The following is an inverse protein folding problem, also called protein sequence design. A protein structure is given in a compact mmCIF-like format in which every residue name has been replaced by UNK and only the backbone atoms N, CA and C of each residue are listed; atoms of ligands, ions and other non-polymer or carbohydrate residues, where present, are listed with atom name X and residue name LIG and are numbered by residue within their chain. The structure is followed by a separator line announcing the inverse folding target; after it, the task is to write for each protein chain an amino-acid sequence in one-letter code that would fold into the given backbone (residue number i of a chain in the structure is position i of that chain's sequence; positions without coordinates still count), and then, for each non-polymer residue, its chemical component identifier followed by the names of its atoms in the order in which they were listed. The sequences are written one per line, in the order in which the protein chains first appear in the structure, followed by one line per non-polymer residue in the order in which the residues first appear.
data_IF_448555507465
#
_entry.id   IF_448555507465
#
_cell.length_a   1.000
_cell.length_b   1.000
_cell.length_c   1.000
_cell.angle_alpha   90.00
_cell.angle_beta   90.00
_cell.angle_gamma   90.00
#
_symmetry.space_group_name_H-M   'P 1'
#
loop_
_entity.id
_entity.type
_entity.pdbx_description
1 polymer ?
#
# COMPACT_ATOMS: atom_id res chain seq x y z
N UNK A 1 22.06 -18.96 4.28
CA UNK A 1 23.18 -17.72 3.68
C UNK A 1 24.50 -18.24 4.79
N UNK A 2 25.53 -18.32 3.97
CA UNK A 2 26.64 -18.14 4.66
C UNK A 2 27.01 -16.67 5.58
N UNK A 3 26.78 -16.80 6.75
CA UNK A 3 27.31 -16.07 7.63
C UNK A 3 28.72 -15.18 8.21
N UNK A 4 29.63 -15.75 7.75
CA UNK A 4 31.25 -15.79 7.85
C UNK A 4 31.43 -14.69 6.35
N UNK A 5 30.58 -15.36 4.78
CA UNK A 5 31.06 -14.31 3.76
C UNK A 5 30.02 -12.68 4.24
N UNK A 6 29.02 -12.79 4.75
CA UNK A 6 27.45 -11.67 5.08
C UNK A 6 28.55 -10.61 5.72
N UNK A 7 29.33 -11.10 7.05
CA UNK A 7 29.80 -10.04 7.96
C UNK A 7 31.22 -9.43 7.51
N UNK A 8 31.87 -10.22 6.40
CA UNK A 8 32.99 -8.76 5.70
C UNK A 8 32.29 -7.63 4.67
N UNK A 9 30.84 -7.83 4.79
CA UNK A 9 30.12 -6.64 4.13
C UNK A 9 30.22 -5.06 4.96
N UNK A 10 30.26 -4.29 4.84
CA UNK A 10 29.93 -2.77 5.21
C UNK A 10 28.51 -2.59 5.40
N UNK A 11 27.76 -2.89 4.04
CA UNK A 11 26.31 -2.59 3.45
C UNK A 11 25.98 -4.14 3.24
N UNK A 12 24.89 -4.52 3.74
CA UNK A 12 23.58 -5.75 3.39
C UNK A 12 22.13 -5.31 3.00
N UNK A 13 22.07 -5.18 1.11
CA UNK A 13 20.40 -5.08 1.36
C UNK A 13 19.55 -6.47 0.53
N UNK A 14 18.94 -6.57 1.02
CA UNK A 14 18.32 -7.48 1.56
C UNK A 14 16.78 -7.27 0.58
N UNK A 15 16.36 -8.40 -0.32
CA UNK A 15 14.58 -8.18 -1.10
C UNK A 15 14.27 -10.01 -0.77
N UNK A 16 15.01 -10.34 0.44
CA UNK A 16 14.70 -11.72 0.62
C UNK A 16 13.60 -11.83 1.14
N UNK A 17 13.16 -11.45 2.07
CA UNK A 17 11.66 -11.35 2.68
C UNK A 17 11.99 -11.38 4.43
N UNK A 18 10.74 -11.32 5.28
CA UNK A 18 10.74 -11.72 6.50
C UNK A 18 11.56 -12.77 6.79
N UNK A 19 11.08 -13.98 6.61
CA UNK A 19 11.79 -15.77 7.10
C UNK A 19 13.67 -14.82 6.91
N UNK A 20 13.83 -14.80 5.57
CA UNK A 20 15.53 -14.16 5.74
C UNK A 20 16.08 -13.65 6.66
N UNK A 21 15.42 -11.90 6.84
CA UNK A 21 15.56 -11.32 7.77
C UNK A 21 15.67 -12.00 9.51
N UNK A 22 14.37 -12.39 9.95
CA UNK A 22 14.55 -13.15 10.87
C UNK A 22 15.12 -14.03 11.52
N UNK A 23 15.74 -15.03 10.55
CA UNK A 23 17.12 -15.70 10.68
C UNK A 23 18.38 -15.24 10.03
N UNK A 24 18.36 -14.24 9.65
CA UNK A 24 20.02 -14.00 9.20
C UNK A 24 20.40 -12.94 10.22
N UNK A 25 19.61 -11.98 10.10
CA UNK A 25 19.90 -10.60 10.96
C UNK A 25 20.73 -11.05 12.33
N UNK A 26 19.68 -11.46 13.18
CA UNK A 26 20.12 -11.73 14.53
C UNK A 26 21.70 -12.22 14.56
N UNK A 27 21.64 -13.25 13.69
CA UNK A 27 23.32 -14.40 13.63
C UNK A 27 24.27 -13.22 13.02
N UNK A 28 24.10 -12.62 12.31
CA UNK A 28 25.03 -11.24 12.01
C UNK A 28 25.26 -10.52 13.56
N UNK A 29 24.51 -10.07 14.19
CA UNK A 29 24.28 -9.08 15.01
C UNK A 29 25.35 -9.87 16.25
N UNK A 30 25.20 -11.30 16.59
CA UNK A 30 25.12 -11.87 17.61
C UNK A 30 26.96 -12.27 17.28
N UNK A 31 27.23 -12.18 15.94
CA UNK A 31 28.81 -12.49 15.53
C UNK A 31 29.77 -11.08 15.12
N UNK A 32 28.95 -10.19 16.09
CA UNK A 32 29.39 -8.76 16.22
C UNK A 32 29.01 -8.30 14.51
N UNK A 33 28.90 -8.49 14.10
CA UNK A 33 28.49 -7.30 12.77
C UNK A 33 27.78 -5.82 12.91
N UNK A 34 28.37 -5.43 12.69
CA UNK A 34 28.22 -3.75 12.66
C UNK A 34 27.91 -2.51 11.59
N UNK A 35 28.02 -3.52 9.91
CA UNK A 35 27.42 -2.61 8.78
C UNK A 35 25.90 -2.63 9.33
N UNK A 36 25.98 -1.95 7.62
CA UNK A 36 24.58 -0.81 7.57
C UNK A 36 23.31 -2.30 7.25
N UNK A 37 22.18 -2.17 7.67
CA UNK A 37 20.99 -3.64 6.95
C UNK A 37 20.38 -2.24 6.03
N UNK A 38 19.99 -2.86 5.40
CA UNK A 38 19.02 -2.54 4.23
C UNK A 38 18.11 -3.18 3.82
N UNK A 39 17.15 -3.35 4.38
CA UNK A 39 15.67 -4.18 3.94
C UNK A 39 14.41 -3.70 3.45
N UNK A 40 13.77 -4.51 2.35
CA UNK A 40 12.76 -4.50 1.92
C UNK A 40 11.31 -5.35 2.88
N UNK A 41 11.72 -6.00 3.40
CA UNK A 41 10.87 -6.42 4.69
C UNK A 41 10.32 -5.99 5.85
N UNK A 42 8.90 -6.58 6.31
CA UNK A 42 8.62 -5.72 7.72
C UNK A 42 9.20 -5.96 8.79
N UNK A 43 9.82 -6.77 8.83
CA UNK A 43 10.59 -7.57 10.23
C UNK A 43 10.87 -7.04 11.12
N UNK A 44 11.75 -6.08 10.28
CA UNK A 44 12.19 -4.98 11.28
C UNK A 44 11.85 -3.51 11.39
N UNK A 45 10.53 -2.99 11.01
CA UNK A 45 10.04 -1.42 10.70
C UNK A 45 9.91 -1.08 12.10
N UNK A 46 9.46 -1.86 13.49
CA UNK A 46 8.86 -1.43 14.56
C UNK A 46 10.35 -1.83 15.45
N UNK A 47 10.96 -2.06 14.75
CA UNK A 47 12.23 -1.76 16.04
C UNK A 47 12.80 -0.56 16.39
N UNK A 48 13.17 -0.58 17.65
CA UNK A 48 13.64 1.20 18.03
C UNK A 48 14.50 1.52 17.94
N UNK A 49 15.97 0.51 17.01
CA UNK A 49 16.99 0.90 16.26
C UNK A 49 16.53 0.91 15.13
N UNK A 50 15.36 0.86 14.03
CA UNK A 50 15.20 1.17 12.83
C UNK A 50 14.30 2.00 12.44
N UNK A 51 14.96 2.61 11.40
CA UNK A 51 14.44 3.61 10.28
C UNK A 51 13.56 3.30 9.13
N UNK A 52 12.07 3.15 9.11
CA UNK A 52 11.46 3.50 8.06
C UNK A 52 11.76 3.96 6.98
N UNK A 53 12.30 3.98 5.52
CA UNK A 53 12.72 4.83 4.98
C UNK A 53 11.45 5.23 3.83
N UNK A 54 11.33 6.70 3.58
CA UNK A 54 10.38 7.16 2.59
C UNK A 54 11.12 8.55 2.77
N UNK A 55 12.27 8.32 1.57
CA UNK A 55 13.37 9.56 1.14
C UNK A 55 12.49 10.70 1.00
N UNK A 56 11.61 11.07 -0.03
CA UNK A 56 11.13 12.15 -0.19
C UNK A 56 9.94 13.29 1.36
N UNK A 57 9.57 12.05 1.88
CA UNK A 57 8.96 12.79 2.97
C UNK A 57 9.72 12.62 4.85
N UNK A 58 10.60 11.98 4.81
CA UNK A 58 11.21 11.54 6.37
C UNK A 58 13.07 11.76 5.71
N UNK A 59 13.68 12.13 4.51
CA UNK A 59 14.88 12.88 4.38
C UNK A 59 15.80 13.13 5.70
N UNK A 60 15.18 14.29 6.50
CA UNK A 60 15.94 14.37 7.77
C UNK A 60 15.81 13.47 8.42
N UNK A 61 14.83 12.36 9.25
CA UNK A 61 14.81 11.47 9.91
C UNK A 61 15.77 10.79 9.68
N UNK A 62 15.94 10.65 8.33
CA UNK A 62 17.11 9.09 7.78
C UNK A 62 18.68 10.01 8.24
N UNK A 63 18.76 11.35 7.47
CA UNK A 63 19.56 12.11 7.96
C UNK A 63 20.21 11.78 9.03
N UNK A 64 19.62 12.24 10.04
CA UNK A 64 19.68 12.83 11.74
C UNK A 64 20.02 10.93 12.22
N UNK A 65 19.34 9.96 12.04
CA UNK A 65 19.50 8.78 12.14
C UNK A 65 21.35 8.08 11.59
N UNK A 66 21.66 8.57 10.65
CA UNK A 66 22.74 8.29 9.90
C UNK A 66 24.10 9.01 11.24
N UNK A 67 23.95 10.21 11.27
CA UNK A 67 24.94 11.12 12.37
C UNK A 67 24.41 10.37 13.26
N UNK A 68 23.35 9.80 14.14
CA UNK A 68 23.12 9.11 15.21
C UNK A 68 23.58 7.81 15.12
N UNK A 69 24.36 7.11 14.59
CA UNK A 69 24.91 5.87 14.05
C UNK A 69 23.69 4.62 13.98
N UNK A 70 22.62 5.11 13.45
CA UNK A 70 21.56 4.36 13.23
C UNK A 70 22.29 3.37 12.06
N UNK A 71 22.17 2.11 12.08
CA UNK A 71 22.80 0.94 10.97
C UNK A 71 21.64 0.15 10.20
N UNK A 72 20.49 0.39 10.54
CA UNK A 72 19.57 -0.59 10.24
C UNK A 72 18.34 0.45 9.76
N UNK A 73 18.13 -0.24 8.03
CA UNK A 73 17.18 0.64 7.11
C UNK A 73 15.91 0.06 6.80
N UNK A 74 15.10 0.27 6.51
CA UNK A 74 14.06 -0.83 5.98
C UNK A 74 12.99 -0.29 5.39
N UNK A 75 12.53 -0.90 4.74
CA UNK A 75 11.15 0.07 3.16
C UNK A 75 10.12 0.16 4.03
N UNK A 76 8.76 1.05 3.78
CA UNK A 76 7.94 1.29 4.55
C UNK A 76 7.09 0.37 3.98
N UNK A 77 5.48 0.20 4.44
CA UNK A 77 4.68 -0.55 3.99
C UNK A 77 4.31 0.17 2.55
N UNK A 78 3.50 -0.25 1.82
CA UNK A 78 3.27 -0.04 0.75
C UNK A 78 2.18 0.92 0.41
N UNK A 79 1.05 0.66 1.58
CA UNK A 79 -0.24 1.03 1.30
C UNK A 79 0.39 2.99 2.39
N UNK A 80 1.27 2.60 3.33
CA UNK A 80 1.25 3.77 3.64
C UNK A 80 2.53 4.55 3.78
N UNK A 81 2.71 4.20 2.35
CA UNK A 81 4.11 4.96 1.55
C UNK A 81 3.34 5.62 0.44
N UNK A 82 2.18 5.04 -0.11
CA UNK A 82 1.19 5.56 -0.79
C UNK A 82 0.86 6.88 -0.56
N UNK A 83 0.18 6.52 0.68
CA UNK A 83 -0.67 7.58 0.90
C UNK A 83 -0.13 8.96 1.50
N UNK A 84 1.74 8.48 1.86
CA UNK A 84 2.70 9.76 2.47
C UNK A 84 3.63 10.39 1.63
N UNK A 85 3.41 9.70 0.09
CA UNK A 85 4.01 10.23 -0.50
C UNK A 85 2.97 11.01 -1.68
N UNK A 86 1.55 10.17 -1.24
CA UNK A 86 0.45 11.70 -2.11
C UNK A 86 -0.41 12.89 -1.33
N UNK A 87 -0.01 12.45 0.43
CA UNK A 87 -0.86 13.25 1.62
C UNK A 87 0.52 14.15 2.83
N UNK A 88 1.58 13.58 2.12
CA UNK A 88 2.66 13.56 3.66
C UNK A 88 3.04 15.17 3.88
N UNK A 89 3.03 16.07 2.95
CA UNK A 89 2.84 17.47 2.95
C UNK A 89 2.02 18.29 3.99
N UNK A 90 0.53 17.63 4.05
CA UNK A 90 -0.22 17.78 5.11
C UNK A 90 -0.37 17.38 6.76
N UNK A 91 0.86 16.16 6.64
CA UNK A 91 0.73 15.76 8.09
C UNK A 91 2.12 16.13 8.35
N UNK A 92 2.79 16.88 7.48
CA UNK A 92 4.38 17.54 8.02
C UNK A 92 4.14 19.09 8.19
N UNK A 93 2.71 19.33 7.81
CA UNK A 93 2.38 21.15 7.54
C UNK A 93 1.74 21.07 8.88
N UNK A 94 1.72 20.05 9.79
CA UNK A 94 0.66 19.74 11.36
C UNK A 94 -0.89 20.02 10.86
N UNK A 95 -1.37 19.51 9.82
CA UNK A 95 -2.69 19.59 9.52
C UNK A 95 -3.97 18.69 9.74
N UNK A 96 -3.68 17.40 9.84
CA UNK A 96 -4.31 16.24 10.09
C UNK A 96 -4.58 16.30 11.08
N UNK A 97 -5.71 15.79 11.83
CA UNK A 97 -5.92 15.68 12.99
C UNK A 97 -6.20 14.39 12.92
N UNK A 98 -7.16 13.54 12.33
CA UNK A 98 -6.92 12.02 11.88
C UNK A 98 -7.33 11.81 10.26
N UNK A 99 -7.34 10.18 9.86
CA UNK A 99 -7.01 10.10 8.83
C UNK A 99 -8.26 8.40 8.58
N UNK A 100 -8.79 8.44 7.51
CA UNK A 100 -9.60 6.89 7.51
C UNK A 100 -8.75 6.94 6.08
N UNK A 101 -8.29 5.70 5.63
CA UNK A 101 -7.98 5.05 4.48
C UNK A 101 -8.75 3.55 3.86
N UNK A 102 -9.50 3.94 3.15
CA UNK A 102 -9.99 2.63 2.28
C UNK A 102 -9.33 2.16 1.20
N UNK A 103 -8.32 1.01 1.79
CA UNK A 103 -7.11 0.69 1.00
C UNK A 103 -7.81 -0.36 -0.31
N UNK A 104 -7.52 -0.37 -1.84
CA UNK A 104 -7.81 -1.12 -2.52
C UNK A 104 -6.15 -1.96 -2.83
N UNK A 105 -5.99 -3.03 -2.75
CA UNK A 105 -4.64 -3.68 -2.53
C UNK A 105 -4.69 -4.57 -3.76
N UNK A 106 -3.82 -4.25 -4.73
CA UNK A 106 -3.22 -5.16 -6.17
C UNK A 106 -2.85 -6.55 -5.71
N UNK A 107 -2.43 -7.42 -6.85
CA UNK A 107 -2.62 -8.48 -6.38
C UNK A 107 -0.90 -8.87 -6.42
N UNK A 108 -0.10 -7.66 -6.84
CA UNK A 108 1.28 -7.94 -6.65
C UNK A 108 1.71 -7.62 -4.83
N UNK A 109 1.06 -7.52 -4.37
CA UNK A 109 1.44 -6.78 -2.74
C UNK A 109 1.72 -8.19 -2.20
N UNK A 110 0.62 -8.96 -2.80
CA UNK A 110 0.82 -10.47 -2.27
C UNK A 110 1.55 -11.67 -2.74
N UNK A 111 2.77 -10.76 -3.76
CA UNK A 111 3.49 -11.92 -4.24
C UNK A 111 3.64 -12.34 -5.87
N UNK A 112 4.13 -13.38 -6.62
CA UNK A 112 4.10 -13.46 -8.10
C UNK A 112 3.08 -14.34 -7.93
N UNK A 113 3.25 -15.23 -7.13
CA UNK A 113 2.23 -16.67 -6.95
C UNK A 113 0.58 -16.45 -7.04
N UNK A 114 0.34 -15.17 -6.44
CA UNK A 114 -1.05 -14.71 -6.26
C UNK A 114 -1.12 -13.99 -7.29
N UNK A 115 -0.06 -13.15 -8.19
CA UNK A 115 -0.70 -12.54 -9.18
C UNK A 115 -1.09 -13.05 -10.55
N UNK A 116 -0.18 -14.66 -10.80
CA UNK A 116 -0.31 -15.68 -11.83
C UNK A 116 -1.83 -16.18 -11.02
N UNK A 117 -2.87 -16.53 -10.04
CA UNK A 117 -3.43 -17.05 -9.60
C UNK A 117 -4.73 -16.05 -10.28
N UNK A 118 -4.63 -14.83 -9.61
CA UNK A 118 -5.62 -13.66 -10.48
C UNK A 118 -5.73 -13.75 -11.68
N UNK A 119 -5.07 -13.54 -12.67
CA UNK A 119 -4.80 -14.27 -13.86
C UNK A 119 -5.30 -15.45 -14.48
N UNK A 120 -5.13 -16.37 -14.13
CA UNK A 120 -5.43 -18.20 -14.17
C UNK A 120 -6.79 -17.97 -13.98
N UNK A 121 -7.22 -17.34 -12.51
CA UNK A 121 -8.60 -16.97 -12.56
C UNK A 121 -9.67 -16.37 -13.27
N UNK A 122 -8.93 -15.18 -13.73
CA UNK A 122 -9.69 -14.75 -15.00
C UNK A 122 -9.87 -15.32 -16.44
N UNK A 123 -8.69 -16.26 -17.01
CA UNK A 123 -9.22 -16.80 -18.00
C UNK A 123 -9.71 -18.48 -17.25
N UNK A 124 -9.81 -18.84 -16.23
CA UNK A 124 -11.00 -20.05 -16.45
C UNK A 124 -12.62 -19.34 -16.00
N UNK A 125 -12.59 -18.16 -15.53
CA UNK A 125 -14.25 -17.58 -15.73
C UNK A 125 -14.04 -16.97 -17.38
N UNK A 126 -13.20 -16.65 -18.26
CA UNK A 126 -13.34 -16.34 -19.73
C UNK A 126 -13.47 -17.47 -20.04
N UNK A 127 -12.82 -18.47 -20.70
CA UNK A 127 -12.89 -19.79 -20.96
C UNK A 127 -14.10 -20.82 -21.07
N UNK A 128 -14.67 -20.63 -19.94
CA UNK A 128 -15.74 -21.52 -19.11
C UNK A 128 -17.25 -20.78 -19.73
N UNK A 129 -17.37 -19.27 -19.93
CA UNK A 129 -18.11 -18.81 -19.87
C UNK A 129 -18.21 -18.02 -21.70
N UNK A 130 -17.41 -18.46 -21.80
CA UNK A 130 -17.46 -18.21 -23.69
C UNK A 130 -18.17 -18.68 -24.75
N UNK A 131 -18.73 -19.55 -24.23
CA UNK A 131 -20.26 -19.74 -25.54
C UNK A 131 -21.54 -19.41 -25.07
N UNK A 132 -21.77 -18.99 -23.81
CA UNK A 132 -22.77 -17.93 -23.59
C UNK A 132 -22.26 -16.17 -24.07
N UNK A 133 -21.43 -15.73 -23.97
CA UNK A 133 -20.50 -14.66 -24.29
C UNK A 133 -20.44 -14.36 -26.13
N UNK A 134 -20.27 -15.30 -26.37
CA UNK A 134 -20.27 -15.69 -28.11
C UNK A 134 -21.53 -15.58 -28.82
N UNK A 135 -22.63 -16.12 -28.43
CA UNK A 135 -23.98 -16.19 -28.66
C UNK A 135 -24.65 -15.04 -28.27
N UNK A 136 -25.41 -13.88 -29.24
CA UNK A 136 -25.68 -12.96 -28.65
C UNK A 136 -27.24 -12.89 -28.39
N UNK A 137 -27.50 -13.96 -28.40
CA UNK A 137 -28.95 -14.64 -27.50
C UNK A 137 -29.01 -14.70 -26.17
N UNK A 138 -27.84 -14.99 -25.76
CA UNK A 138 -27.57 -15.68 -24.58
C UNK A 138 -28.08 -13.91 -23.02
N UNK A 139 -28.62 -14.22 -22.18
CA UNK A 139 -29.06 -13.27 -21.58
C UNK A 139 -28.05 -13.28 -20.61
N UNK A 140 -27.57 -11.47 -20.18
CA UNK A 140 -26.52 -11.70 -19.37
C UNK A 140 -26.86 -12.14 -17.44
N UNK A 141 -28.29 -12.31 -17.65
CA UNK A 141 -28.58 -13.27 -16.27
C UNK A 141 -27.71 -14.76 -16.00
N UNK A 142 -28.14 -15.20 -17.24
CA UNK A 142 -27.44 -16.73 -17.61
C UNK A 142 -25.79 -16.79 -17.44
N UNK A 143 -25.22 -15.90 -17.94
CA UNK A 143 -23.40 -15.22 -18.10
C UNK A 143 -23.67 -15.21 -16.38
N UNK A 144 -24.05 -14.42 -15.32
CA UNK A 144 -23.71 -13.99 -14.34
C UNK A 144 -24.30 -15.15 -13.39
N UNK A 145 -25.46 -16.25 -13.76
CA UNK A 145 -25.37 -17.37 -12.65
C UNK A 145 -24.37 -18.12 -13.37
N UNK A 146 -23.77 -18.35 -14.12
CA UNK A 146 -22.76 -19.17 -14.45
C UNK A 146 -21.29 -18.98 -13.72
N UNK A 147 -21.36 -17.68 -13.35
CA UNK A 147 -19.59 -16.95 -13.07
C UNK A 147 -20.13 -17.32 -11.48
N UNK A 148 -21.15 -16.75 -10.95
CA UNK A 148 -21.27 -17.52 -9.86
C UNK A 148 -20.65 -18.74 -9.16
N UNK A 149 -21.63 -19.06 -10.19
CA UNK A 149 -21.08 -20.97 -10.00
C UNK A 149 -19.91 -21.66 -10.20
N UNK A 150 -19.52 -21.05 -11.24
CA UNK A 150 -17.54 -21.14 -11.76
C UNK A 150 -16.73 -20.53 -10.21
N UNK A 151 -17.21 -19.39 -9.46
CA UNK A 151 -16.61 -18.83 -8.77
C UNK A 151 -16.32 -19.60 -7.35
N UNK A 152 -18.11 -20.22 -7.09
CA UNK A 152 -18.56 -21.20 -5.90
C UNK A 152 -17.72 -22.55 -5.75
N UNK A 153 -17.34 -22.98 -6.78
CA UNK A 153 -16.74 -24.46 -7.46
C UNK A 153 -15.77 -25.06 -6.67
N UNK A 154 -15.05 -25.49 -6.56
CA UNK A 154 -14.14 -26.75 -6.76
C UNK A 154 -12.50 -26.50 -7.44
N UNK A 155 -12.92 -26.27 -8.42
CA UNK A 155 -12.02 -25.90 -9.72
C UNK A 155 -11.92 -24.65 -10.11
N UNK A 156 -11.96 -23.69 -8.90
CA UNK A 156 -11.56 -22.46 -9.28
C UNK A 156 -10.18 -22.34 -8.54
N UNK A 157 -9.22 -21.81 -9.22
CA UNK A 157 -8.26 -21.11 -8.79
C UNK A 157 -7.99 -20.34 -7.52
N UNK A 158 -7.60 -20.75 -6.34
CA UNK A 158 -8.22 -19.95 -5.27
C UNK A 158 -6.75 -20.40 -4.47
N UNK A 159 -5.96 -21.53 -4.79
CA UNK A 159 -5.01 -21.92 -3.78
C UNK A 159 -3.88 -21.21 -2.59
N UNK A 160 -3.75 -19.46 -3.72
CA UNK A 160 -3.09 -18.86 -2.95
C UNK A 160 -3.77 -17.38 -1.97
N UNK A 161 -4.84 -17.01 -2.56
CA UNK A 161 -5.74 -16.17 -1.85
C UNK A 161 -6.51 -17.22 -0.85
N UNK A 162 -6.71 -18.21 -1.09
CA UNK A 162 -7.70 -19.20 -0.35
C UNK A 162 -9.43 -19.05 -0.87
N UNK A 163 -9.65 -18.10 -1.26
CA UNK A 163 -10.89 -17.59 -2.40
C UNK A 163 -10.70 -16.86 -3.23
N UNK A 164 -11.94 -16.97 -4.41
CA UNK A 164 -12.02 -16.49 -5.41
C UNK A 164 -11.57 -15.00 -5.54
N UNK A 165 -10.34 -14.58 -6.19
CA UNK A 165 -10.20 -13.22 -6.19
C UNK A 165 -10.62 -12.16 -7.91
N UNK A 166 -10.26 -13.00 -9.17
CA UNK A 166 -11.26 -12.90 -10.48
C UNK A 166 -12.67 -12.45 -10.31
N UNK A 167 -12.97 -11.29 -10.67
CA UNK A 167 -14.29 -11.00 -10.79
C UNK A 167 -15.07 -10.55 -9.03
N UNK A 168 -14.43 -10.46 -8.27
CA UNK A 168 -14.59 -10.48 -6.61
C UNK A 168 -13.70 -9.68 -6.39
N UNK A 169 -13.65 -9.51 -4.67
CA UNK A 169 -12.80 -9.32 -3.87
C UNK A 169 -12.56 -9.41 -2.48
N UNK A 170 -11.31 -9.64 -1.36
CA UNK A 170 -11.07 -10.02 -0.22
C UNK A 170 -11.59 -9.19 0.46
N UNK A 171 -12.78 -8.95 1.44
CA UNK A 171 -11.71 -7.43 2.64
C UNK A 171 -11.31 -7.62 3.37
N UNK A 172 -10.32 -8.86 3.32
CA UNK A 172 -9.19 -8.83 4.36
C UNK A 172 -8.06 -9.72 4.14
N UNK A 173 -7.13 -8.71 5.02
CA UNK A 173 -5.97 -9.11 4.52
C UNK A 173 -4.61 -9.13 5.85
N UNK A 174 -3.70 -9.95 5.86
CA UNK A 174 -3.08 -10.46 6.64
C UNK A 174 -3.38 -10.87 7.71
N UNK A 175 -2.48 -11.03 9.53
CA UNK A 175 -3.67 -11.81 10.63
C UNK A 175 -4.28 -10.46 11.09
N UNK A 176 -5.25 -11.17 12.02
CA UNK A 176 -6.37 -10.80 12.63
C UNK A 176 -5.42 -10.48 14.03
N UNK A 177 -5.84 -9.21 14.62
CA UNK A 177 -5.37 -8.58 15.96
C UNK A 177 -6.39 -8.78 16.67
N UNK A 178 -6.13 -8.33 17.92
CA UNK A 178 -6.77 -8.49 19.27
C UNK A 178 -8.38 -7.20 19.00
N UNK A 179 -7.51 -6.38 18.93
CA UNK A 179 -8.15 -5.16 18.78
C UNK A 179 -9.51 -4.87 17.34
N UNK A 180 -9.46 -6.35 16.49
CA UNK A 180 -10.43 -6.61 15.66
C UNK A 180 -9.62 -6.05 14.65
N UNK A 181 -8.58 -5.35 13.80
CA UNK A 181 -8.02 -4.84 12.98
C UNK A 181 -7.21 -6.27 12.35
N UNK A 182 -7.45 -5.76 10.90
CA UNK A 182 -6.18 -6.57 10.43
C UNK A 182 -4.71 -5.99 10.46
N UNK A 183 -3.73 -6.89 10.69
CA UNK A 183 -2.45 -6.37 10.78
C UNK A 183 -2.09 -5.15 9.80
N UNK A 184 -2.79 -5.20 8.66
CA UNK A 184 -2.46 -4.73 7.67
C UNK A 184 -2.84 -3.28 7.83
N UNK A 185 -4.01 -3.04 8.22
CA UNK A 185 -4.67 -2.10 8.65
C UNK A 185 -4.34 -1.63 9.67
N UNK A 186 -3.48 -2.22 10.90
CA UNK A 186 -2.70 -1.78 12.41
C UNK A 186 -1.37 -1.14 11.64
N UNK A 187 -0.87 -1.16 10.55
CA UNK A 187 0.44 -0.66 10.20
C UNK A 187 -0.27 0.74 9.45
N UNK A 188 -1.37 1.04 9.46
CA UNK A 188 -1.42 2.15 8.99
C UNK A 188 -1.08 2.99 9.95
N UNK A 189 -1.44 3.29 11.01
CA UNK A 189 -1.11 4.39 11.80
C UNK A 189 0.66 3.84 12.81
N UNK A 190 1.04 3.09 12.77
CA UNK A 190 1.98 2.90 13.57
C UNK A 190 3.32 2.87 12.49
N UNK A 191 3.29 2.73 11.35
CA UNK A 191 4.47 3.22 10.74
C UNK A 191 4.20 4.48 9.73
N UNK A 192 2.83 5.22 9.89
CA UNK A 192 3.04 6.36 9.73
C UNK A 192 3.57 6.98 10.51
N UNK A 193 3.00 7.15 11.92
CA UNK A 193 3.31 8.16 12.87
C UNK A 193 5.27 7.63 12.96
N UNK A 194 5.96 6.37 13.14
CA UNK A 194 7.30 6.34 12.85
C UNK A 194 7.75 7.11 12.34
N UNK A 195 7.87 6.73 11.03
CA UNK A 195 7.59 7.70 9.50
C UNK A 195 7.99 8.83 9.82
N UNK A 196 6.68 9.73 10.02
CA UNK A 196 6.95 11.17 10.39
C UNK A 196 7.88 11.59 11.61
N UNK A 197 8.41 10.81 12.72
CA UNK A 197 8.85 11.11 14.21
C UNK A 197 7.88 11.74 14.71
N UNK A 198 6.55 11.05 14.92
CA UNK A 198 5.22 12.01 15.67
C UNK A 198 5.68 11.73 16.69
N UNK A 199 5.52 13.04 17.63
CA UNK A 199 5.62 13.29 19.26
C UNK A 199 4.24 12.33 19.71
N UNK A 200 3.37 13.42 19.12
CA UNK A 200 1.81 13.40 18.77
C UNK A 200 1.45 12.31 17.85
N UNK A 201 0.60 10.92 18.28
CA UNK A 201 0.32 10.24 17.50
C UNK A 201 -1.07 10.81 16.59
N UNK A 202 -0.56 10.67 15.46
CA UNK A 202 -1.76 11.13 14.40
C UNK A 202 -3.03 9.72 13.99
N UNK A 203 -4.08 9.76 14.55
CA UNK A 203 -5.36 8.27 14.73
C UNK A 203 -5.41 8.19 13.02
N UNK A 204 -5.30 6.63 12.92
CA UNK A 204 -5.40 6.84 10.88
C UNK A 204 -5.49 4.98 11.32
N UNK A 205 -7.18 4.75 10.41
CA UNK A 205 -7.58 3.93 10.40
C UNK A 205 -8.14 3.22 9.39
N UNK A 206 -8.47 2.62 9.14
CA UNK A 206 -9.86 2.20 7.99
C UNK A 206 -9.27 0.57 7.44
N UNK A 207 -10.34 0.06 6.16
CA UNK A 207 -10.11 -1.20 5.80
C UNK A 207 -9.17 -1.73 4.55
N UNK A 208 -8.35 -2.64 4.94
CA UNK A 208 -7.75 -3.01 3.30
C UNK A 208 -8.38 -4.49 2.46
N UNK A 209 -8.59 -4.22 1.59
CA UNK A 209 -9.31 -4.62 0.61
C UNK A 209 -8.41 -5.44 -0.45
N UNK A 210 -8.41 -6.84 -0.78
CA UNK A 210 -7.71 -7.06 -1.99
C UNK A 210 -8.27 -6.99 -3.13
N UNK A 211 -7.85 -6.40 -4.70
CA UNK A 211 -8.86 -6.31 -5.53
C UNK A 211 -8.18 -6.72 -7.16
N UNK A 212 -9.03 -7.01 -7.78
CA UNK A 212 -8.63 -7.94 -9.21
C UNK A 212 -7.40 -7.10 -9.93
N UNK A 213 -6.85 -5.90 -9.30
CA UNK A 213 -5.85 -5.34 -9.93
C UNK A 213 -4.18 -6.14 -9.67
N UNK A 214 -3.83 -5.85 -10.82
CA UNK A 214 -2.34 -6.36 -11.24
C UNK A 214 -1.68 -5.43 -10.14
N UNK A 215 -1.69 -4.39 -10.52
CA UNK A 215 -0.19 -3.69 -9.33
C UNK A 215 -0.99 -2.63 -9.43
N UNK A 216 -0.62 -1.51 -8.82
CA UNK A 216 -0.54 0.14 -8.21
C UNK A 216 -2.08 -0.03 -7.47
N UNK A 217 -1.56 -0.13 -6.21
CA UNK A 217 -2.61 -0.07 -5.31
C UNK A 217 -3.22 1.38 -5.12
N UNK A 218 -4.55 1.47 -5.00
CA UNK A 218 -5.55 2.68 -4.52
C UNK A 218 -5.74 3.32 -3.73
N UNK A 219 -5.90 4.13 -3.23
CA UNK A 219 -6.92 4.51 -1.74
C UNK A 219 -7.72 5.56 -1.74
N UNK A 220 -8.97 5.41 -1.32
CA UNK A 220 -10.13 6.19 -0.79
C UNK A 220 -9.64 6.52 0.62
N UNK A 221 -9.11 8.11 0.60
CA UNK A 221 -8.95 8.93 2.16
C UNK A 221 -9.97 9.77 2.57
N UNK A 222 -10.39 9.40 3.88
CA UNK A 222 -10.90 11.13 3.87
C UNK A 222 -10.14 11.60 5.45
N UNK A 223 -9.65 12.96 5.18
CA UNK A 223 -8.79 13.35 5.97
C UNK A 223 -9.73 14.53 7.04
N UNK A 224 -9.62 14.73 8.39
CA UNK A 224 -9.96 15.57 9.01
C UNK A 224 -8.64 16.49 9.34
N UNK A 225 -9.21 17.89 9.07
CA UNK A 225 -8.13 18.41 9.03
C UNK A 225 -8.18 20.05 10.44
N UNK A 226 -7.60 20.12 11.26
CA UNK A 226 -7.13 20.53 12.15
C UNK A 226 -8.02 22.26 12.18
N UNK A 227 -8.13 22.54 10.65
CA UNK A 227 -8.40 24.25 10.13
C UNK A 227 -9.28 24.03 8.83
N UNK A 228 -9.88 24.88 8.73
CA UNK A 228 -10.43 24.67 7.06
C UNK A 228 -9.23 25.67 6.22
N UNK A 229 -8.57 24.94 5.31
CA UNK A 229 -7.53 24.94 4.65
C UNK A 229 -8.23 25.16 3.06
N UNK A 230 -8.11 26.25 2.33
CA UNK A 230 -8.63 26.25 0.67
C UNK A 230 -7.79 25.16 -0.17
N UNK A 231 -9.12 24.30 -0.93
CA UNK A 231 -8.33 23.35 -1.73
C UNK A 231 -7.26 24.10 -2.80
N UNK A 232 -6.81 24.45 -2.73
CA UNK A 232 -5.62 25.06 -4.39
C UNK A 232 -4.39 25.14 -2.78
N UNK A 233 -4.48 25.81 -1.93
CA UNK A 233 -3.76 25.86 -1.25
C UNK A 233 -2.83 24.08 -0.56
N UNK A 234 -3.85 23.02 -0.28
CA UNK A 234 -3.79 21.76 -0.09
C UNK A 234 -3.05 20.90 -1.61
N UNK A 235 -3.76 21.46 -2.64
CA UNK A 235 -3.33 21.00 -3.93
C UNK A 235 -1.30 21.32 -4.33
N UNK A 236 -1.75 22.57 -3.86
CA UNK A 236 -0.18 23.56 -4.19
C UNK A 236 0.92 22.35 -2.65
N UNK A 237 0.66 22.51 -1.77
CA UNK A 237 1.07 21.58 -0.58
C UNK A 237 1.55 19.94 -1.64
N UNK A 238 0.90 19.77 -2.01
CA UNK A 238 0.66 18.17 -3.08
C UNK A 238 2.17 18.38 -3.53
N UNK A 239 1.68 19.56 -5.16
CA UNK A 239 2.65 19.83 -5.87
C UNK A 239 4.19 20.09 -5.31
N UNK A 240 4.47 20.69 -4.19
CA UNK A 240 5.62 20.95 -3.90
C UNK A 240 6.04 19.86 -2.95
N UNK A 241 5.53 19.14 -2.44
CA UNK A 241 6.10 18.14 -2.08
C UNK A 241 7.16 16.81 -2.20
N UNK A 242 6.81 16.66 -3.64
CA UNK A 242 7.70 15.65 -3.99
C UNK A 242 7.48 16.03 -5.75
N UNK A 243 8.48 15.30 -6.34
CA UNK A 243 8.40 15.12 -7.85
C UNK A 243 7.53 13.97 -8.45
N UNK A 244 7.01 12.93 -7.40
CA UNK A 244 6.74 11.86 -8.11
C UNK A 244 5.14 12.01 -7.45
N UNK A 245 4.75 13.44 -6.65
CA UNK A 245 3.26 13.65 -6.37
C UNK A 245 2.46 14.18 -7.90
N UNK A 246 1.86 13.46 -8.24
CA UNK A 246 1.05 14.49 -9.57
C UNK A 246 -0.38 14.42 -9.11
N UNK A 247 -0.94 16.10 -8.93
CA UNK A 247 -2.29 16.68 -9.04
C UNK A 247 -2.76 16.17 -9.93
N UNK A 248 -4.06 15.72 -9.85
CA UNK A 248 -5.25 15.26 -11.32
C UNK A 248 -6.01 16.07 -10.60
N UNK A 249 -6.40 16.94 -11.96
CA UNK A 249 -8.09 17.83 -11.44
C UNK A 249 -9.40 17.09 -11.28
N UNK A 250 -10.03 17.43 -10.33
CA UNK A 250 -10.92 17.11 -9.87
C UNK A 250 -11.95 17.10 -10.98
N UNK A 251 -12.00 16.59 -12.49
CA UNK A 251 -12.74 16.88 -13.16
C UNK A 251 -13.49 15.04 -13.14
N UNK A 252 -14.19 14.25 -14.02
CA UNK A 252 -14.85 12.75 -14.36
C UNK A 252 -13.50 12.37 -15.35
N UNK A 253 -13.27 12.83 -16.42
CA UNK A 253 -12.54 12.74 -17.46
C UNK A 253 -11.01 12.25 -16.45
N UNK A 254 -10.40 13.49 -16.25
CA UNK A 254 -9.19 12.98 -15.73
C UNK A 254 -9.18 12.48 -14.80
N UNK A 255 -10.06 12.10 -13.85
CA UNK A 255 -10.71 10.67 -12.69
C UNK A 255 -10.08 9.59 -13.43
N UNK A 256 -10.79 9.48 -14.36
CA UNK A 256 -11.32 7.96 -14.90
C UNK A 256 -10.28 7.95 -15.92
N UNK A 257 -9.21 8.91 -16.22
CA UNK A 257 -7.97 8.31 -17.28
C UNK A 257 -6.45 8.73 -16.34
N UNK A 258 -6.45 8.73 -15.26
CA UNK A 258 -5.25 9.85 -14.81
C UNK A 258 -5.19 8.98 -13.63
N UNK A 259 -6.48 8.24 -12.74
CA UNK A 259 -6.36 8.04 -11.74
C UNK A 259 -6.57 6.69 -11.28
N UNK A 260 -6.38 5.48 -12.41
CA UNK A 260 -6.43 4.21 -12.40
C UNK A 260 -4.82 3.32 -12.62
N UNK A 261 -5.26 1.90 -11.89
CA UNK A 261 -4.04 1.45 -11.92
C UNK A 261 -3.19 1.26 -13.30
N UNK A 262 -3.98 1.58 -14.23
CA UNK A 262 -3.41 1.19 -15.46
C UNK A 262 -2.93 2.06 -16.00
N UNK A 263 -3.16 3.83 -15.32
CA UNK A 263 -2.38 4.79 -16.30
C UNK A 263 -0.93 5.27 -15.34
N UNK A 264 -0.94 4.21 -14.18
CA UNK A 264 0.21 4.33 -13.24
C UNK A 264 1.54 3.32 -13.42
N UNK A 265 0.91 1.90 -14.01
CA UNK A 265 1.73 0.79 -13.71
C UNK A 265 3.03 0.91 -14.86
N UNK A 266 4.28 0.91 -14.25
CA UNK A 266 5.36 1.16 -14.89
C UNK A 266 5.95 2.79 -14.47
N UNK A 267 5.44 3.19 -13.43
CA UNK A 267 5.94 4.51 -13.38
C UNK A 267 5.95 4.91 -12.23
N UNK A 268 6.74 5.70 -11.57
CA UNK A 268 7.03 6.17 -10.18
C UNK A 268 5.78 7.60 -9.75
N UNK A 269 4.99 7.72 -10.76
CA UNK A 269 4.27 8.73 -10.31
C UNK A 269 3.20 8.10 -9.16
N UNK A 270 2.71 9.61 -8.43
CA UNK A 270 1.79 8.90 -7.34
C UNK A 270 0.58 9.92 -7.56
N UNK A 271 -0.26 9.50 -8.54
CA UNK A 271 -1.31 10.54 -8.79
C UNK A 271 -2.67 10.84 -7.53
N UNK A 272 -2.71 12.21 -7.24
CA UNK A 272 -3.71 12.59 -5.91
C UNK A 272 -4.87 13.08 -6.60
N UNK A 273 -6.29 12.66 -6.52
CA UNK A 273 -6.45 13.43 -7.20
C UNK A 273 -8.38 13.02 -6.22
N UNK A 274 -9.40 13.35 -6.58
CA UNK A 274 -10.82 13.70 -6.03
C UNK A 274 -10.29 14.85 -4.95
N UNK A 275 -10.39 15.75 -4.95
CA UNK A 275 -9.57 16.23 -4.41
C UNK A 275 -10.96 17.58 -3.60
N UNK A 276 -11.77 17.55 -2.65
CA UNK A 276 -12.89 18.04 -2.16
C UNK A 276 -13.24 17.91 -1.05
N UNK A 277 -13.91 19.27 -0.60
CA UNK A 277 -14.23 19.09 0.92
C UNK A 277 -15.23 18.32 0.81
N UNK A 278 -15.62 17.88 1.57
CA UNK A 278 -16.75 16.87 2.24
C UNK A 278 -17.94 17.77 2.55
N UNK A 279 -19.18 16.73 2.34
CA UNK A 279 -20.68 17.38 2.84
C UNK A 279 -20.71 17.41 4.51
N UNK A 280 -19.66 16.72 5.26
CA UNK A 280 -19.44 16.53 6.93
C UNK A 280 -18.60 17.57 7.69
N UNK A 281 -18.30 18.80 6.25
CA UNK A 281 -17.97 20.21 7.18
C UNK A 281 -16.71 20.24 5.84
N UNK A 282 -16.30 21.70 6.33
CA UNK A 282 -15.25 22.44 5.47
C UNK A 282 -13.46 21.83 6.11
N UNK A 283 -13.75 21.38 7.13
CA UNK A 283 -12.10 20.47 7.48
C UNK A 283 -12.30 19.20 7.17
N UNK A 284 -13.19 18.76 6.34
CA UNK A 284 -13.15 17.04 5.70
C UNK A 284 -12.54 17.30 4.04
N UNK A 285 -11.38 16.51 4.10
CA UNK A 285 -11.07 16.66 2.80
C UNK A 285 -11.36 15.03 2.50
N UNK A 286 -12.07 15.02 1.27
CA UNK A 286 -11.51 13.58 0.52
C UNK A 286 -10.45 13.71 -0.42
N UNK A 287 -10.15 12.82 -0.95
CA UNK A 287 -8.98 12.50 -1.68
C UNK A 287 -8.78 11.19 -1.72
N UNK A 288 -8.33 10.77 -3.38
CA UNK A 288 -7.74 9.47 -4.10
C UNK A 288 -6.50 9.87 -4.69
N UNK A 289 -5.74 7.87 -4.15
CA UNK A 289 -4.77 8.08 -4.93
C UNK A 289 -4.30 6.79 -5.69
#
# INVERSE_FOLDING_TARGET
SDINSLKQMDVILTCQGGDYTSEVFPKLKAEGWDGYWIDAASTLRMADDAIIVLDPVNLNVIKDGLVNGTKTFVGGNCTVSLMLMGLGSLFQNNLVEWATSMTYKAASGAGAQNMRELITGMGYLYNNTKALLDDPKSAILDIDRQIAELQRGEGFPKANFGVPLAGSLIPYIDKQLESGQSKEEWKGQVETNKILGNQQIVPIDGHCVRIGAMRCHSQAITLKLKKDVALDEIEDMIRQSSQWAKVVPNTREASMTDLTPVAVTGTLTVPVGRLRKLNMGKEYLGAFT
#
